data_IF_852586885143
#
_entry.id   IF_852586885143
#
_cell.length_a   1.000
_cell.length_b   1.000
_cell.length_c   1.000
_cell.angle_alpha   90.00
_cell.angle_beta   90.00
_cell.angle_gamma   90.00
#
_symmetry.space_group_name_H-M   'P 1'
#
loop_
_entity.id
_entity.type
_entity.pdbx_description
1 polymer ?
#
# COMPACT_ATOMS: atom_id res chain seq x y z
N UNK A 1 4.47 -4.77 -9.25
CA UNK A 1 5.19 -3.75 -8.19
C UNK A 1 6.98 -4.05 -8.14
N UNK A 2 7.04 -5.29 -8.18
CA UNK A 2 8.24 -5.57 -8.07
C UNK A 2 9.48 -5.50 -9.53
N UNK A 3 8.71 -5.98 -10.51
CA UNK A 3 9.17 -5.88 -11.77
C UNK A 3 9.68 -4.25 -12.48
N UNK A 4 8.57 -3.43 -12.18
CA UNK A 4 8.44 -2.14 -12.20
C UNK A 4 9.60 -1.71 -11.50
N UNK A 5 9.56 -1.67 -9.96
CA UNK A 5 10.88 -1.45 -8.93
C UNK A 5 11.94 -1.67 -9.11
N UNK A 6 12.15 -3.15 -9.63
CA UNK A 6 13.81 -3.49 -10.25
C UNK A 6 14.21 -2.57 -11.64
N UNK A 7 13.19 -2.60 -12.26
CA UNK A 7 13.88 -1.34 -13.57
C UNK A 7 14.19 0.01 -13.27
N UNK A 8 13.03 0.34 -12.35
CA UNK A 8 13.96 1.57 -11.70
C UNK A 8 15.04 2.13 -11.33
N UNK A 9 15.26 1.06 -9.79
CA UNK A 9 16.47 0.80 -9.17
C UNK A 9 17.65 0.60 -9.80
N UNK A 10 17.78 -0.45 -11.11
CA UNK A 10 18.55 -0.82 -11.98
C UNK A 10 18.77 0.52 -12.81
N UNK A 11 18.42 1.65 -13.19
CA UNK A 11 18.17 2.45 -13.74
C UNK A 11 18.24 2.34 -15.08
N UNK A 12 17.40 1.19 -15.95
CA UNK A 12 17.39 0.71 -16.92
C UNK A 12 15.84 1.11 -17.50
N UNK A 13 16.54 2.59 -18.79
CA UNK A 13 15.67 3.77 -19.54
C UNK A 13 15.23 4.73 -18.94
N UNK A 14 14.79 5.39 -19.55
CA UNK A 14 13.82 6.60 -19.13
C UNK A 14 12.40 6.40 -18.85
N UNK A 15 12.31 5.83 -17.61
CA UNK A 15 10.59 5.24 -16.89
C UNK A 15 10.24 5.58 -15.64
N UNK A 16 9.18 6.26 -15.70
CA UNK A 16 7.98 6.73 -14.73
C UNK A 16 7.25 5.64 -14.49
N UNK A 17 7.15 5.25 -12.91
CA UNK A 17 5.27 4.82 -12.56
C UNK A 17 5.09 5.19 -11.53
N UNK A 18 3.63 5.15 -11.37
CA UNK A 18 2.77 5.75 -10.47
C UNK A 18 2.76 5.67 -9.35
N UNK A 19 1.68 5.72 -8.38
CA UNK A 19 1.41 5.36 -6.91
C UNK A 19 2.55 5.23 -5.86
N UNK A 20 3.69 5.67 -5.58
CA UNK A 20 4.84 5.31 -5.67
C UNK A 20 4.28 6.17 -3.75
N UNK A 21 5.11 5.43 -2.68
CA UNK A 21 5.89 6.29 -1.30
C UNK A 21 6.67 6.71 -1.59
N UNK A 22 7.68 7.90 -1.16
CA UNK A 22 8.17 8.68 -1.58
C UNK A 22 9.33 8.41 -0.05
N UNK A 23 10.00 7.00 -0.10
CA UNK A 23 10.76 6.64 0.95
C UNK A 23 12.47 6.73 0.67
N UNK A 24 13.12 7.17 1.82
CA UNK A 24 14.20 7.15 1.87
C UNK A 24 15.36 5.96 0.77
N UNK A 25 15.02 4.88 1.62
CA UNK A 25 15.23 3.97 0.26
C UNK A 25 14.84 4.21 -1.26
N UNK A 26 14.06 4.42 -1.20
CA UNK A 26 13.63 4.58 -2.90
C UNK A 26 14.64 6.08 -3.62
N UNK A 27 14.56 7.11 -2.65
CA UNK A 27 14.94 8.60 -2.90
C UNK A 27 16.62 8.66 -3.10
N UNK A 28 17.16 6.98 -2.51
CA UNK A 28 18.49 6.77 -3.00
C UNK A 28 19.00 6.71 -4.81
N UNK A 29 17.92 5.62 -5.22
CA UNK A 29 18.07 5.43 -6.89
C UNK A 29 17.30 6.06 -7.64
N UNK A 30 15.85 6.84 -7.00
CA UNK A 30 15.04 7.53 -8.21
C UNK A 30 14.41 8.70 -8.20
N UNK A 31 14.40 9.63 -8.69
CA UNK A 31 13.85 10.92 -9.04
C UNK A 31 12.41 10.79 -8.26
N UNK A 32 11.42 11.74 -7.63
CA UNK A 32 9.91 11.88 -7.47
C UNK A 32 9.65 13.15 -8.05
N UNK A 33 8.35 13.07 -8.55
CA UNK A 33 7.59 14.04 -8.58
C UNK A 33 7.53 14.86 -7.73
N UNK A 34 6.41 16.09 -7.63
CA UNK A 34 5.67 16.59 -6.21
C UNK A 34 4.48 15.42 -6.13
N UNK A 35 3.76 15.44 -4.93
CA UNK A 35 2.97 14.70 -5.23
C UNK A 35 1.55 14.82 -5.66
N UNK A 36 0.86 13.74 -5.87
CA UNK A 36 -0.09 14.30 -7.44
C UNK A 36 -1.32 13.36 -6.32
N UNK A 37 -1.50 12.85 -5.40
CA UNK A 37 -2.89 11.94 -5.05
C UNK A 37 -2.37 11.92 -3.48
N UNK A 38 -3.61 11.88 -2.63
CA UNK A 38 -3.57 11.34 -1.38
C UNK A 38 -4.70 10.75 -1.37
N UNK A 39 -4.86 9.80 -0.70
CA UNK A 39 -5.63 8.49 -0.96
C UNK A 39 -6.42 9.01 0.38
N UNK A 40 -7.46 8.28 1.21
CA UNK A 40 -8.69 8.36 2.45
C UNK A 40 -8.32 7.51 3.29
N UNK A 41 -6.98 6.81 3.35
CA UNK A 41 -6.41 6.08 4.22
C UNK A 41 -6.10 4.51 3.96
N UNK A 42 -6.40 4.11 5.45
CA UNK A 42 -5.46 2.64 5.17
C UNK A 42 -6.95 1.55 5.89
N UNK A 43 -7.40 0.81 5.71
CA UNK A 43 -7.87 0.02 6.47
C UNK A 43 -7.79 -1.25 6.63
N UNK A 44 -8.20 -2.06 7.86
CA UNK A 44 -7.90 -3.84 7.51
C UNK A 44 -8.90 -4.56 7.01
N UNK A 45 -8.30 -5.02 5.69
CA UNK A 45 -9.55 -6.37 5.17
C UNK A 45 -9.65 -7.47 5.89
N UNK A 46 -10.45 -7.92 6.13
CA UNK A 46 -10.94 -9.09 7.34
C UNK A 46 -11.93 -9.61 6.72
N UNK A 47 -12.17 -10.91 6.94
CA UNK A 47 -13.34 -11.79 6.88
C UNK A 47 -14.59 -11.85 7.83
N UNK A 48 -15.86 -11.87 7.03
CA UNK A 48 -16.85 -11.07 8.01
C UNK A 48 -16.95 -12.24 9.15
N UNK A 49 -16.56 -13.16 9.02
CA UNK A 49 -16.40 -14.80 9.68
C UNK A 49 -15.61 -14.54 11.07
N UNK A 50 -14.34 -13.50 10.66
CA UNK A 50 -13.48 -13.53 11.34
C UNK A 50 -13.65 -12.74 12.71
N UNK A 51 -14.39 -12.86 13.92
CA UNK A 51 -15.24 -11.79 14.75
C UNK A 51 -13.64 -11.49 16.00
N UNK A 52 -12.52 -12.07 15.80
CA UNK A 52 -11.48 -11.74 16.65
C UNK A 52 -11.23 -10.68 16.30
N UNK A 53 -10.60 -10.24 15.17
CA UNK A 53 -10.17 -9.01 15.04
C UNK A 53 -10.82 -7.72 14.47
N UNK A 54 -12.61 -7.79 15.16
CA UNK A 54 -13.01 -6.81 15.32
C UNK A 54 -13.22 -6.13 16.58
N UNK A 55 -12.07 -7.20 17.50
CA UNK A 55 -12.40 -6.85 19.04
C UNK A 55 -10.71 -5.35 18.85
N UNK A 56 -10.20 -5.23 17.98
CA UNK A 56 -9.33 -4.51 18.08
C UNK A 56 -9.80 -3.11 17.66
N UNK A 57 -9.73 -1.60 18.17
CA UNK A 57 -9.72 -0.31 17.99
C UNK A 57 -8.77 -0.10 17.14
N UNK A 58 -7.39 -0.47 17.47
CA UNK A 58 -6.55 0.60 17.00
C UNK A 58 -4.96 -0.48 15.88
N UNK A 59 -4.76 0.19 15.20
CA UNK A 59 -3.68 -0.70 14.42
C UNK A 59 -2.43 -0.97 15.25
N UNK A 60 -2.35 -0.44 16.26
CA UNK A 60 -1.08 -0.70 17.41
C UNK A 60 -1.28 -2.00 17.88
N UNK A 61 -2.79 -2.16 18.32
CA UNK A 61 -3.09 -3.48 19.35
C UNK A 61 -2.95 -4.35 18.23
N UNK A 62 -4.10 -4.43 17.13
CA UNK A 62 -3.78 -5.33 16.03
C UNK A 62 -2.63 -6.14 15.76
N UNK A 63 -1.49 -5.45 15.01
CA UNK A 63 -0.42 -5.36 14.58
C UNK A 63 0.42 -5.85 16.07
N UNK A 64 0.75 -5.48 17.17
CA UNK A 64 1.16 -6.12 18.18
C UNK A 64 0.31 -7.90 18.99
N UNK A 65 -0.80 -8.38 18.38
CA UNK A 65 -1.21 -9.51 18.51
C UNK A 65 -0.74 -10.37 17.89
N UNK A 66 0.21 -11.53 18.22
CA UNK A 66 0.66 -12.61 18.04
C UNK A 66 0.13 -13.94 17.50
N UNK A 67 -0.90 -13.61 18.06
CA UNK A 67 -2.18 -15.23 17.30
C UNK A 67 -2.20 -14.57 16.15
N UNK A 68 -2.70 -13.59 15.20
CA UNK A 68 -3.22 -12.93 14.18
C UNK A 68 -2.03 -12.65 13.12
N UNK A 69 -2.24 -13.34 12.14
CA UNK A 69 -1.52 -13.15 10.96
C UNK A 69 -1.80 -12.08 9.87
N UNK A 70 -0.66 -11.07 9.67
CA UNK A 70 -1.04 -10.21 8.44
C UNK A 70 -0.62 -10.60 6.83
N UNK A 71 -1.66 -10.69 5.76
CA UNK A 71 -0.84 -10.72 4.50
C UNK A 71 0.47 -9.67 4.04
N UNK A 72 1.38 -10.08 3.60
CA UNK A 72 2.42 -9.18 3.08
C UNK A 72 2.71 -9.16 1.79
N UNK A 73 2.97 -7.80 0.98
CA UNK A 73 3.40 -8.39 -0.35
C UNK A 73 5.10 -8.48 -0.02
N UNK A 74 6.00 -9.12 -0.98
CA UNK A 74 7.43 -9.10 -0.71
C UNK A 74 7.29 -7.62 -1.35
N UNK A 75 8.69 -6.83 -0.67
CA UNK A 75 9.47 -5.76 -1.10
C UNK A 75 8.02 -4.13 -1.39
N UNK A 76 7.16 -4.65 -1.08
CA UNK A 76 6.19 -3.67 -0.53
C UNK A 76 6.18 -2.60 0.14
N UNK A 77 5.53 -1.41 0.23
CA UNK A 77 5.56 -0.43 1.73
C UNK A 77 3.94 0.00 1.78
N UNK A 78 3.77 -0.11 3.02
CA UNK A 78 2.92 -0.16 3.44
C UNK A 78 2.48 1.98 4.05
N UNK A 79 3.29 2.29 3.43
CA UNK A 79 3.77 3.41 4.28
C UNK A 79 4.46 3.60 5.63
N UNK A 80 4.91 4.88 6.20
CA UNK A 80 5.89 5.19 6.98
C UNK A 80 5.40 4.71 8.16
N UNK A 81 4.08 4.90 8.58
CA UNK A 81 3.35 4.12 10.13
C UNK A 81 3.11 3.05 10.02
N UNK A 82 2.69 2.58 8.85
CA UNK A 82 2.67 0.49 9.18
C UNK A 82 3.81 -0.04 8.65
N UNK A 83 4.44 0.51 8.00
CA UNK A 83 6.03 -0.29 7.85
C UNK A 83 6.95 -0.16 9.74
N UNK A 84 6.89 0.46 9.87
CA UNK A 84 7.10 0.87 11.01
C UNK A 84 6.33 -0.09 12.63
N UNK A 85 5.54 -0.04 12.39
CA UNK A 85 4.26 -0.46 13.42
C UNK A 85 5.04 -2.36 13.14
N UNK A 86 4.98 -2.68 12.05
CA UNK A 86 5.14 -3.85 11.69
C UNK A 86 6.42 -4.47 11.74
N UNK A 87 7.60 -3.47 12.22
CA UNK A 87 8.50 -3.60 12.56
C UNK A 87 8.46 -4.26 14.15
N UNK A 88 8.13 -3.02 14.77
CA UNK A 88 8.06 -2.66 16.04
C UNK A 88 7.87 -4.27 16.87
N UNK A 89 6.71 -4.08 16.52
CA UNK A 89 5.99 -4.97 16.88
C UNK A 89 6.30 -6.95 16.61
N UNK A 90 7.36 -7.19 15.30
CA UNK A 90 7.39 -8.29 15.40
C UNK A 90 6.34 -9.18 14.76
N UNK A 91 5.51 -8.61 13.93
CA UNK A 91 3.55 -8.93 13.78
C UNK A 91 4.12 -10.22 12.71
N UNK A 92 3.47 -11.26 13.11
CA UNK A 92 3.28 -12.41 12.14
C UNK A 92 2.86 -12.33 10.76
N UNK A 93 3.62 -12.69 9.83
CA UNK A 93 3.37 -12.19 8.88
C UNK A 93 3.60 -12.96 7.70
N UNK A 94 2.40 -13.25 6.61
CA UNK A 94 2.47 -14.17 5.59
C UNK A 94 3.10 -13.53 4.29
N UNK A 95 4.06 -13.57 4.08
CA UNK A 95 4.47 -12.82 2.97
C UNK A 95 4.35 -13.46 1.34
N UNK A 96 3.81 -12.77 0.89
CA UNK A 96 3.72 -13.42 -0.77
C UNK A 96 3.78 -12.69 -2.23
N UNK A 97 3.72 -12.97 -3.01
CA UNK A 97 4.08 -12.27 -4.10
C UNK A 97 2.69 -11.97 -5.35
N UNK A 98 1.51 -12.06 -4.66
CA UNK A 98 0.77 -12.01 -5.22
C UNK A 98 0.23 -10.58 -5.95
N UNK A 99 -0.63 -10.83 -6.57
CA UNK A 99 -1.24 -9.21 -6.81
C UNK A 99 -2.34 -8.70 -5.86
N UNK A 100 -2.71 -7.18 -6.07
CA UNK A 100 -3.68 -7.20 -4.97
C UNK A 100 -4.53 -7.83 -5.37
N UNK A 101 -5.81 -8.63 -6.12
CA UNK A 101 -6.62 -8.92 -6.30
C UNK A 101 -6.25 -10.34 -5.99
N UNK A 102 -4.93 -11.16 -5.89
CA UNK A 102 -4.47 -11.91 -5.33
C UNK A 102 -4.55 -12.05 -4.15
N UNK A 103 -4.04 -11.33 -3.23
CA UNK A 103 -4.23 -10.97 -1.97
C UNK A 103 -5.57 -10.90 -1.26
N UNK A 104 -6.06 -10.02 -1.96
CA UNK A 104 -7.92 -10.71 -1.31
C UNK A 104 -8.20 -12.06 -1.56
N UNK A 105 -7.73 -12.42 -2.66
CA UNK A 105 -8.42 -14.16 -2.51
C UNK A 105 -7.68 -15.16 -1.47
N UNK A 106 -6.23 -14.33 -1.20
CA UNK A 106 -5.85 -15.41 0.15
C UNK A 106 -6.60 -15.51 1.18
N UNK A 107 -6.96 -13.94 1.27
CA UNK A 107 -7.40 -13.67 2.80
C UNK A 107 -8.92 -14.47 2.47
N UNK A 108 -9.98 -14.30 1.47
CA UNK A 108 -11.31 -15.28 1.52
C UNK A 108 -10.41 -16.43 1.45
N UNK A 109 -9.88 -17.22 0.90
CA UNK A 109 -9.72 -18.20 1.09
C UNK A 109 -8.71 -18.79 2.72
N UNK A 110 -8.38 -17.70 3.58
CA UNK A 110 -8.29 -17.78 4.91
C UNK A 110 -6.85 -18.16 5.30
N UNK A 111 -5.96 -17.42 4.30
CA UNK A 111 -4.36 -18.19 4.42
C UNK A 111 -3.95 -17.10 5.38
N UNK A 112 -4.47 -15.89 5.85
CA UNK A 112 -4.03 -15.13 6.63
C UNK A 112 -5.05 -14.31 7.49
N UNK A 113 -5.56 -13.50 8.57
CA UNK A 113 -6.36 -13.20 9.28
C UNK A 113 -6.60 -11.79 8.46
N UNK A 114 -5.43 -11.14 8.13
CA UNK A 114 -6.30 -9.81 7.82
C UNK A 114 -5.44 -9.31 6.87
N UNK A 115 -5.45 -7.90 6.01
CA UNK A 115 -4.18 -7.36 4.98
C UNK A 115 -4.82 -5.75 5.50
N UNK A 116 -3.64 -5.40 5.03
CA UNK A 116 -3.85 -3.78 5.36
C UNK A 116 -4.30 -3.12 3.93
N UNK A 117 -5.48 -2.66 3.30
CA UNK A 117 -5.94 -2.26 2.12
C UNK A 117 -5.91 -0.54 2.23
N UNK A 118 -6.08 -0.40 1.25
CA UNK A 118 -6.39 1.27 0.82
C UNK A 118 -8.06 1.45 0.79
N UNK A 119 -8.66 2.12 1.42
CA UNK A 119 -9.79 2.21 1.84
C UNK A 119 -10.43 2.63 0.09
N UNK A 120 -9.80 3.70 -0.54
CA UNK A 120 -10.49 3.93 -2.18
C UNK A 120 -10.89 2.71 -2.92
N UNK A 121 -10.09 1.60 -2.51
CA UNK A 121 -9.89 0.53 -3.02
C UNK A 121 -10.36 -0.74 -2.87
N UNK A 122 -10.55 -0.84 -2.13
CA UNK A 122 -11.21 -1.87 -0.68
C UNK A 122 -12.20 -2.56 -2.05
N UNK A 123 -13.68 -1.98 -1.91
CA UNK A 123 -14.73 -2.06 -2.69
C UNK A 123 -14.48 -2.46 -3.58
N UNK A 124 -14.27 -1.67 -4.83
CA UNK A 124 -13.66 -2.53 -5.98
C UNK A 124 -12.63 -4.02 -5.82
N UNK A 125 -11.95 -4.07 -4.85
CA UNK A 125 -11.03 -5.28 -4.98
C UNK A 125 -11.91 -6.65 -4.56
N UNK A 126 -13.09 -6.00 -3.26
CA UNK A 126 -14.02 -7.27 -2.88
C UNK A 126 -15.06 -7.67 -3.47
N UNK A 127 -15.61 -6.61 -4.78
CA UNK A 127 -16.35 -6.65 -5.64
C UNK A 127 -15.46 -7.39 -6.92
N UNK A 128 -14.88 -7.08 -7.10
CA UNK A 128 -13.79 -8.00 -8.69
C UNK A 128 -13.10 -9.31 -8.06
N UNK A 129 -13.07 -9.71 -7.34
CA UNK A 129 -12.42 -11.17 -7.14
C UNK A 129 -13.41 -12.12 -6.56
N UNK A 130 -13.07 -13.28 -7.03
CA UNK A 130 -14.11 -14.61 -7.15
C UNK A 130 -13.92 -15.06 -5.76
N UNK A 131 -15.09 -14.90 -5.45
CA UNK A 131 -14.79 -16.09 -3.79
C UNK A 131 -14.71 -15.11 -2.71
N UNK A 132 -14.57 -13.95 -3.00
CA UNK A 132 -14.63 -12.68 -1.91
C UNK A 132 -15.66 -11.98 -1.71
N UNK A 133 -16.72 -11.75 -2.65
CA UNK A 133 -18.37 -11.01 -2.71
C UNK A 133 -18.77 -11.29 -1.36
N UNK A 134 -19.23 -10.06 -0.50
CA UNK A 134 -19.87 -10.34 0.52
C UNK A 134 -19.45 -11.03 1.86
N UNK A 135 -18.02 -11.47 1.75
CA UNK A 135 -17.43 -12.65 2.56
C UNK A 135 -16.10 -11.62 3.46
N UNK A 136 -15.93 -10.25 2.62
CA UNK A 136 -15.31 -9.07 3.49
C UNK A 136 -15.17 -7.80 3.90
N UNK A 137 -15.22 -7.58 4.74
CA UNK A 137 -15.27 -5.90 5.24
C UNK A 137 -14.16 -5.54 5.79
N UNK A 138 -14.04 -4.36 5.49
CA UNK A 138 -13.26 -3.13 5.98
C UNK A 138 -13.41 -2.83 7.28
N UNK A 139 -12.16 -2.84 8.29
CA UNK A 139 -12.24 -2.10 9.33
C UNK A 139 -11.73 -0.69 9.51
N UNK A 140 -11.99 0.13 9.74
CA UNK A 140 -11.69 1.33 10.62
C UNK A 140 -10.66 1.41 11.41
N UNK A 141 -9.45 1.78 11.83
CA UNK A 141 -9.21 2.06 13.07
C UNK A 141 -8.94 3.45 13.44
N UNK A 142 -9.03 3.75 14.72
CA UNK A 142 -8.93 4.42 15.56
C UNK A 142 -7.82 6.03 15.31
N UNK A 143 -6.86 4.68 15.35
CA UNK A 143 -5.33 5.44 14.80
C UNK A 143 -4.62 5.08 13.38
N UNK A 144 -5.55 4.90 12.56
CA UNK A 144 -5.21 5.12 11.13
C UNK A 144 -4.77 6.98 10.52
N UNK A 145 -3.74 6.81 9.81
CA UNK A 145 -3.12 8.36 9.41
C UNK A 145 -4.33 8.59 8.29
N UNK A 146 -4.21 9.90 8.30
CA UNK A 146 -4.58 10.45 7.10
C UNK A 146 -3.80 9.69 5.95
N UNK A 147 -4.72 9.28 4.64
CA UNK A 147 -3.49 8.76 3.66
C UNK A 147 -2.83 9.33 2.75
N UNK A 148 -1.14 8.35 2.88
CA UNK A 148 -0.16 9.00 2.69
C UNK A 148 -0.30 9.78 1.10
N UNK A 149 0.59 10.23 0.93
CA UNK A 149 0.84 11.18 -0.15
C UNK A 149 1.36 10.47 -1.21
N UNK A 150 0.84 10.12 -2.89
CA UNK A 150 1.40 9.17 -3.79
C UNK A 150 2.28 10.47 -4.95
N UNK A 151 3.60 9.70 -5.46
CA UNK A 151 4.04 10.12 -6.07
C UNK A 151 4.44 9.81 -7.49
N UNK A 152 4.98 10.10 -8.60
CA UNK A 152 5.61 10.00 -9.68
C UNK A 152 6.97 9.16 -9.29
N UNK A 153 7.46 7.86 -9.38
CA UNK A 153 8.85 7.58 -9.18
C UNK A 153 9.45 7.25 -10.61
N UNK A 154 10.26 8.09 -11.09
CA UNK A 154 11.35 8.11 -12.37
C UNK A 154 12.73 7.68 -11.92
N UNK A 155 13.24 6.78 -13.14
CA UNK A 155 14.38 6.78 -12.91
C UNK A 155 15.11 7.79 -13.05
N UNK A 156 16.38 7.88 -12.41
CA UNK A 156 17.56 8.42 -12.67
C UNK A 156 17.62 9.16 -13.96
N UNK A 157 17.93 8.29 -15.03
CA UNK A 157 17.67 8.61 -16.89
C UNK A 157 16.62 9.49 -16.96
N UNK A 158 15.86 9.62 -16.51
CA UNK A 158 14.76 10.91 -17.24
C UNK A 158 15.16 12.17 -16.61
N UNK A 159 15.47 12.97 -17.32
CA UNK A 159 15.70 14.30 -17.44
C UNK A 159 15.19 15.64 -16.64
N UNK A 160 15.93 16.42 -15.52
CA UNK A 160 15.43 17.08 -14.73
C UNK A 160 14.39 17.95 -15.44
N UNK A 161 14.48 18.47 -17.01
CA UNK A 161 13.50 18.93 -17.56
C UNK A 161 11.97 18.16 -17.60
N UNK A 162 12.58 17.07 -17.89
CA UNK A 162 10.67 16.07 -18.01
C UNK A 162 10.82 16.54 -16.11
N UNK A 163 11.21 16.12 -15.40
CA UNK A 163 10.63 16.13 -14.17
C UNK A 163 10.05 17.11 -13.73
N UNK A 164 10.83 18.63 -14.38
CA UNK A 164 9.93 20.13 -14.48
C UNK A 164 8.50 20.18 -14.66
N UNK A 165 8.56 20.04 -16.21
CA UNK A 165 7.15 19.69 -16.91
C UNK A 165 6.68 18.84 -16.24
N UNK A 166 6.67 18.00 -15.71
CA UNK A 166 5.69 16.40 -14.55
C UNK A 166 4.94 17.47 -13.44
N UNK A 167 5.89 18.03 -12.95
CA UNK A 167 6.05 18.89 -11.59
C UNK A 167 4.88 20.20 -12.09
N UNK A 168 4.93 20.47 -13.05
CA UNK A 168 4.31 22.02 -13.64
C UNK A 168 2.85 21.38 -14.19
N UNK A 169 2.95 20.09 -14.34
CA UNK A 169 1.37 19.66 -14.97
C UNK A 169 0.43 19.36 -13.51
N UNK A 170 1.05 18.80 -12.15
CA UNK A 170 0.67 18.52 -11.27
C UNK A 170 0.27 19.60 -10.10
N UNK A 171 1.14 20.47 -10.53
CA UNK A 171 0.44 22.17 -9.50
C UNK A 171 -0.43 22.72 -10.86
N UNK A 172 -0.92 22.81 -12.08
CA UNK A 172 -1.58 23.27 -13.00
C UNK A 172 -3.21 22.49 -12.73
N UNK A 173 -2.90 21.37 -12.02
CA UNK A 173 -3.84 19.93 -12.06
C UNK A 173 -4.76 20.12 -10.25
N UNK A 174 -4.12 20.80 -9.53
CA UNK A 174 -4.29 21.12 -8.45
C UNK A 174 -4.66 19.59 -7.23
N UNK A 175 -3.85 18.49 -7.76
CA UNK A 175 -4.69 17.08 -7.18
C UNK A 175 -4.36 17.20 -5.82
N UNK A 176 -4.22 17.77 -5.08
CA UNK A 176 -3.79 17.59 -3.65
C UNK A 176 -3.48 18.90 -3.07
N UNK A 177 -4.32 18.98 -1.98
CA UNK A 177 -4.63 20.40 -0.96
C UNK A 177 -3.69 20.58 -0.17
#
# INVERSE_FOLDING_TARGET
ASRTQSLLEKNRGAICSTGWFKTEKRQAYAKFSKPFYQGNGTGALVRNDHTEVLLFKTFEELLADKNLSVGVRRKWSYGKYFDALLEKHGTKKVVHDQTNAGSVAMLAAGRFDYLLISVDTSDFLMNSVDGAKGKLKVIEMADAPDGDLRYIMCSKNVSDQIMGRLNEAIDRLKLVK
#
